data_IF_264146893036
#
_entry.id   IF_264146893036
#
_cell.length_a   1.000
_cell.length_b   1.000
_cell.length_c   1.000
_cell.angle_alpha   90.00
_cell.angle_beta   90.00
_cell.angle_gamma   90.00
#
_symmetry.space_group_name_H-M   'P 1'
#
loop_
_entity.id
_entity.type
_entity.pdbx_description
1 polymer ?
#
# COMPACT_ATOMS: atom_id res chain seq x y z
N UNK A 1 -3.49 -22.94 41.00
CA UNK A 1 -3.36 -22.02 40.47
C UNK A 1 -4.36 -22.06 39.27
N UNK A 2 -5.68 -21.36 40.26
CA UNK A 2 -6.34 -20.25 39.47
C UNK A 2 -7.39 -20.36 38.15
N UNK A 3 -8.42 -20.25 38.81
CA UNK A 3 -9.88 -20.04 38.32
C UNK A 3 -9.89 -19.67 36.95
N UNK A 4 -10.59 -19.60 35.64
CA UNK A 4 -11.42 -19.35 35.21
C UNK A 4 -13.35 -19.95 34.80
N UNK A 5 -14.26 -19.42 35.20
CA UNK A 5 -15.40 -19.62 35.05
C UNK A 5 -15.67 -18.66 34.01
N UNK A 6 -16.45 -19.21 32.78
CA UNK A 6 -17.22 -18.80 32.22
C UNK A 6 -18.47 -19.72 31.83
N UNK A 7 -19.86 -19.47 31.69
CA UNK A 7 -21.08 -19.98 31.41
C UNK A 7 -21.30 -19.75 30.48
N UNK A 8 -21.73 -20.42 29.27
CA UNK A 8 -22.28 -20.12 27.91
C UNK A 8 -23.68 -21.20 27.99
N UNK A 9 -24.75 -20.81 29.05
CA UNK A 9 -26.24 -21.63 28.77
C UNK A 9 -27.09 -20.20 28.21
N UNK A 10 -27.08 -20.65 26.89
CA UNK A 10 -28.61 -19.58 26.73
C UNK A 10 -28.67 -20.30 25.36
N UNK A 11 -28.98 -20.82 24.31
CA UNK A 11 -30.05 -20.52 23.56
C UNK A 11 -30.27 -21.66 22.73
N UNK A 12 -31.65 -21.75 23.45
CA UNK A 12 -32.51 -22.87 22.92
C UNK A 12 -33.53 -22.14 21.80
N UNK A 13 -33.46 -23.15 20.79
CA UNK A 13 -34.27 -21.90 19.44
C UNK A 13 -35.65 -22.69 19.81
N UNK A 14 -36.25 -22.00 19.63
CA UNK A 14 -38.24 -22.09 20.42
C UNK A 14 -38.38 -22.79 18.72
N UNK A 15 -38.85 -24.26 19.08
CA UNK A 15 -39.34 -25.24 17.69
C UNK A 15 -40.69 -24.13 17.90
N UNK A 16 -41.17 -23.98 16.48
CA UNK A 16 -42.18 -23.18 15.82
C UNK A 16 -43.47 -23.95 16.03
N UNK A 17 -44.56 -23.27 16.38
CA UNK A 17 -45.83 -23.82 16.36
C UNK A 17 -46.68 -22.61 15.88
N UNK A 18 -47.55 -23.41 14.65
CA UNK A 18 -47.78 -22.76 13.27
C UNK A 18 -49.23 -22.33 13.19
N UNK A 19 -49.58 -21.72 14.20
CA UNK A 19 -50.95 -21.07 14.71
C UNK A 19 -50.84 -19.65 15.57
N UNK A 20 -50.50 -19.46 15.27
CA UNK A 20 -51.16 -17.56 15.78
C UNK A 20 -50.76 -16.09 14.74
N UNK A 21 -51.46 -15.73 14.29
CA UNK A 21 -51.20 -14.64 13.18
C UNK A 21 -50.78 -13.59 13.39
N UNK A 22 -49.54 -13.52 13.81
CA UNK A 22 -48.46 -12.37 13.77
C UNK A 22 -47.77 -12.23 12.66
N UNK A 23 -48.52 -10.84 11.75
CA UNK A 23 -48.08 -10.19 11.05
C UNK A 23 -46.49 -9.79 10.94
N UNK A 24 -45.51 -10.72 10.47
CA UNK A 24 -44.47 -10.41 10.11
C UNK A 24 -44.24 -9.13 9.08
N UNK A 25 -44.32 -8.29 9.34
CA UNK A 25 -44.06 -6.82 9.42
C UNK A 25 -43.22 -6.59 9.44
N UNK A 26 -42.13 -6.85 8.21
CA UNK A 26 -40.80 -6.25 8.35
C UNK A 26 -40.16 -5.05 8.71
N UNK A 27 -39.32 -5.63 10.05
CA UNK A 27 -38.59 -4.76 10.88
C UNK A 27 -37.57 -4.85 10.00
N UNK A 28 -37.53 -3.68 9.43
CA UNK A 28 -36.67 -3.05 8.52
C UNK A 28 -35.78 -2.62 9.57
N UNK A 29 -34.82 -2.82 10.27
CA UNK A 29 -34.00 -2.15 11.02
C UNK A 29 -33.23 -1.81 10.27
N UNK A 30 -33.73 -0.20 10.34
CA UNK A 30 -32.78 0.87 9.93
C UNK A 30 -31.54 1.19 11.04
N UNK A 31 -30.46 0.78 11.05
CA UNK A 31 -29.27 0.85 11.87
C UNK A 31 -28.82 1.85 11.84
N UNK A 32 -29.63 2.94 12.03
CA UNK A 32 -29.49 4.40 12.90
C UNK A 32 -27.87 4.45 13.09
N UNK A 33 -26.96 4.64 12.05
CA UNK A 33 -25.68 4.69 12.38
C UNK A 33 -25.40 5.77 13.26
N UNK A 34 -25.15 5.98 14.06
CA UNK A 34 -24.75 6.94 15.14
C UNK A 34 -23.78 7.96 15.04
N UNK A 35 -23.89 9.13 14.92
CA UNK A 35 -23.12 10.05 14.70
C UNK A 35 -21.67 10.28 14.75
N UNK A 36 -21.53 9.36 16.03
CA UNK A 36 -19.96 9.09 16.57
C UNK A 36 -19.45 7.63 15.98
N UNK A 37 -20.60 6.84 15.73
CA UNK A 37 -19.65 5.59 14.22
C UNK A 37 -19.21 6.22 13.60
N UNK A 38 -19.76 7.02 12.48
CA UNK A 38 -19.60 7.66 11.27
C UNK A 38 -18.71 8.71 11.61
N UNK A 39 -18.60 9.38 12.18
CA UNK A 39 -17.48 10.26 12.90
C UNK A 39 -15.45 9.24 12.82
N UNK A 40 -16.04 8.11 13.60
CA UNK A 40 -15.21 7.18 13.83
C UNK A 40 -14.97 6.07 12.76
N UNK A 41 -15.60 5.75 11.84
CA UNK A 41 -15.42 5.59 10.55
C UNK A 41 -14.47 6.17 9.55
N UNK A 42 -14.74 7.30 10.05
CA UNK A 42 -14.36 8.42 8.56
C UNK A 42 -12.74 8.30 9.23
N UNK A 43 -12.56 8.69 10.46
CA UNK A 43 -10.99 8.97 11.14
C UNK A 43 -10.71 7.72 11.03
N UNK A 44 -10.86 6.73 10.73
CA UNK A 44 -10.55 5.14 10.63
C UNK A 44 -9.94 5.39 9.68
N UNK A 45 -11.00 5.56 7.92
CA UNK A 45 -10.44 5.82 6.60
C UNK A 45 -9.24 6.31 6.51
N UNK A 46 -9.30 7.62 7.53
CA UNK A 46 -7.95 8.34 6.42
C UNK A 46 -7.05 8.44 7.47
N UNK A 47 -6.96 7.68 8.85
CA UNK A 47 -5.54 7.21 9.41
C UNK A 47 -4.90 6.16 9.57
N UNK A 48 -5.71 5.19 8.79
CA UNK A 48 -5.45 3.75 8.35
C UNK A 48 -5.00 3.39 7.17
N UNK A 49 -4.65 4.74 5.85
CA UNK A 49 -4.38 3.84 4.72
C UNK A 49 -2.88 4.14 4.99
N UNK A 50 -2.62 2.95 3.99
CA UNK A 50 -1.41 1.95 3.92
C UNK A 50 -0.39 2.53 2.96
N UNK A 51 -0.04 4.21 3.58
CA UNK A 51 0.73 5.12 2.51
C UNK A 51 1.82 4.82 1.62
N UNK A 52 2.84 3.77 2.19
CA UNK A 52 3.37 3.08 1.62
C UNK A 52 2.91 2.36 0.46
N UNK A 53 2.25 1.22 0.70
CA UNK A 53 1.70 0.52 -0.03
C UNK A 53 1.11 1.08 -1.49
N UNK A 54 0.24 2.70 -0.92
CA UNK A 54 -0.33 3.41 -1.74
C UNK A 54 0.66 4.08 -2.91
N UNK A 55 1.77 4.13 -2.61
CA UNK A 55 3.13 5.22 -3.09
C UNK A 55 4.05 4.32 -3.74
N UNK A 56 4.10 2.75 -3.20
CA UNK A 56 4.92 1.76 -4.14
C UNK A 56 3.83 1.03 -5.17
N UNK A 57 2.57 1.53 -5.52
CA UNK A 57 1.75 0.68 -6.39
C UNK A 57 1.65 2.15 -7.71
N UNK A 58 1.53 3.01 -6.49
CA UNK A 58 1.56 4.82 -7.80
C UNK A 58 3.32 4.15 -8.93
N UNK A 59 4.33 4.33 -7.84
CA UNK A 59 5.78 4.38 -8.22
C UNK A 59 6.03 3.25 -9.13
N UNK A 60 5.56 1.87 -8.82
CA UNK A 60 5.24 1.13 -10.12
C UNK A 60 4.91 1.22 -11.24
N UNK A 61 3.52 2.10 -11.22
CA UNK A 61 2.91 2.18 -12.40
C UNK A 61 3.98 3.17 -13.63
N UNK A 62 4.49 3.73 -12.61
CA UNK A 62 5.25 4.37 -13.56
C UNK A 62 7.14 4.43 -13.85
N UNK A 63 7.39 2.95 -13.50
CA UNK A 63 8.53 2.59 -13.49
C UNK A 63 9.00 2.36 -15.10
N UNK A 64 7.71 1.88 -16.22
CA UNK A 64 8.27 1.90 -17.28
C UNK A 64 8.72 2.93 -18.07
N UNK A 65 7.98 4.08 -17.40
CA UNK A 65 7.96 5.66 -18.62
C UNK A 65 9.56 5.87 -17.56
N UNK A 66 9.45 5.97 -16.75
CA UNK A 66 10.86 6.55 -16.00
C UNK A 66 11.96 5.80 -16.48
N UNK A 67 12.57 4.40 -17.05
CA UNK A 67 13.09 3.60 -17.54
C UNK A 67 13.29 4.49 -18.96
N UNK A 68 12.34 4.47 -19.51
CA UNK A 68 12.14 5.00 -21.11
C UNK A 68 12.92 6.24 -20.96
N UNK A 69 12.45 7.71 -20.28
CA UNK A 69 12.99 9.13 -19.97
C UNK A 69 14.43 8.53 -19.91
N UNK A 70 15.03 7.90 -19.20
CA UNK A 70 16.33 7.67 -18.89
C UNK A 70 17.18 7.10 -19.61
N UNK A 71 16.98 6.01 -20.42
CA UNK A 71 16.93 5.56 -21.70
C UNK A 71 17.63 6.70 -22.85
N UNK A 72 16.25 7.45 -22.78
CA UNK A 72 16.58 8.42 -23.77
C UNK A 72 17.72 9.61 -23.21
N UNK A 73 17.54 10.00 -22.24
CA UNK A 73 18.28 10.84 -21.37
C UNK A 73 20.10 9.97 -21.65
N UNK A 74 20.15 9.04 -21.47
CA UNK A 74 21.70 8.38 -21.56
C UNK A 74 22.04 8.13 -22.89
N UNK A 75 21.14 8.56 -24.22
CA UNK A 75 21.56 8.27 -25.21
C UNK A 75 22.22 9.83 -26.09
N UNK A 76 22.22 10.67 -25.12
CA UNK A 76 23.11 11.74 -25.09
C UNK A 76 24.12 12.29 -24.40
N UNK A 77 25.40 13.04 -25.02
CA UNK A 77 26.08 13.29 -24.35
C UNK A 77 26.71 14.03 -22.81
N UNK A 78 27.43 13.68 -22.29
CA UNK A 78 27.87 14.79 -20.70
C UNK A 78 27.43 14.02 -19.56
N UNK A 79 28.05 14.34 -18.27
CA UNK A 79 28.59 13.25 -17.54
C UNK A 79 27.22 12.83 -17.25
N UNK A 80 25.88 13.61 -16.80
CA UNK A 80 24.36 13.04 -16.23
C UNK A 80 24.15 11.59 -17.64
N UNK A 81 24.60 11.91 -18.85
CA UNK A 81 24.48 10.98 -19.57
C UNK A 81 25.09 9.90 -19.30
N UNK A 82 26.31 9.66 -18.72
CA UNK A 82 27.55 8.91 -19.04
C UNK A 82 26.66 8.34 -17.59
N UNK A 83 26.50 8.89 -16.23
CA UNK A 83 25.97 8.35 -15.44
C UNK A 83 24.82 7.26 -15.19
N UNK A 84 23.60 7.85 -16.08
CA UNK A 84 22.63 7.06 -16.43
C UNK A 84 22.94 5.79 -17.44
N UNK A 85 23.99 6.41 -18.20
CA UNK A 85 24.35 4.77 -19.13
C UNK A 85 24.84 3.70 -18.05
N UNK A 86 25.62 4.23 -17.28
CA UNK A 86 26.16 3.17 -16.32
C UNK A 86 25.15 2.47 -15.44
N UNK A 87 24.31 3.31 -14.51
CA UNK A 87 23.02 2.69 -14.22
C UNK A 87 22.35 1.76 -14.97
N UNK A 88 22.16 2.54 -16.08
CA UNK A 88 21.31 0.92 -17.18
C UNK A 88 21.97 -0.64 -17.55
N UNK A 89 23.32 0.36 -17.82
CA UNK A 89 24.03 -1.08 -17.79
C UNK A 89 23.88 -1.85 -16.59
N UNK A 90 24.06 -1.68 -15.85
CA UNK A 90 24.20 -2.46 -14.30
C UNK A 90 22.68 -3.21 -14.61
N UNK A 91 21.37 -2.44 -14.64
CA UNK A 91 20.03 -2.95 -14.81
C UNK A 91 20.58 -4.27 -15.55
N UNK A 92 20.86 -3.97 -17.05
CA UNK A 92 20.57 -4.51 -17.88
C UNK A 92 21.46 -5.98 -17.58
N UNK A 93 22.25 -5.80 -17.15
CA UNK A 93 23.14 -6.98 -17.15
C UNK A 93 22.65 -8.41 -16.13
N UNK A 94 21.57 -7.48 -15.15
CA UNK A 94 20.69 -8.62 -14.24
C UNK A 94 20.20 -9.71 -14.73
N UNK A 95 20.25 -11.31 -14.50
CA UNK A 95 19.57 -12.39 -15.06
C UNK A 95 17.93 -11.58 -14.65
N UNK A 96 17.65 -11.33 -13.87
CA UNK A 96 16.11 -10.70 -13.33
C UNK A 96 15.24 -9.68 -13.55
N UNK A 97 14.92 -9.40 -14.36
CA UNK A 97 14.17 -7.93 -14.51
C UNK A 97 12.57 -7.91 -13.91
N UNK A 98 12.83 -8.14 -12.54
CA UNK A 98 11.46 -7.35 -11.88
C UNK A 98 11.24 -6.48 -11.44
N UNK A 99 10.45 -5.98 -11.16
CA UNK A 99 9.89 -5.24 -9.97
C UNK A 99 10.88 -4.39 -8.88
N UNK A 100 11.28 -5.11 -8.59
CA UNK A 100 11.86 -4.41 -7.18
C UNK A 100 14.01 -4.36 -8.11
N UNK A 101 14.37 -5.09 -9.11
CA UNK A 101 15.77 -4.77 -9.56
C UNK A 101 14.82 -3.13 -10.75
N UNK A 102 13.90 -2.92 -10.95
CA UNK A 102 13.62 -1.69 -11.75
C UNK A 102 13.11 -0.23 -10.72
N UNK A 103 12.96 -0.78 -9.88
CA UNK A 103 12.70 0.30 -8.50
C UNK A 103 14.02 0.77 -8.22
N UNK A 104 15.29 -0.49 -8.27
CA UNK A 104 16.49 0.06 -7.63
C UNK A 104 16.68 0.95 -8.86
N UNK A 105 16.49 0.58 -9.70
CA UNK A 105 17.75 1.81 -10.76
C UNK A 105 16.72 2.79 -11.22
N UNK A 106 15.91 3.04 -11.13
CA UNK A 106 14.87 3.93 -10.65
C UNK A 106 15.19 4.86 -9.73
N UNK A 107 15.60 4.29 -8.56
CA UNK A 107 15.83 5.37 -7.83
C UNK A 107 17.63 5.68 -7.38
N UNK A 108 18.08 4.98 -8.57
CA UNK A 108 19.49 5.48 -8.61
C UNK A 108 19.43 6.45 -9.65
N UNK A 109 18.61 6.38 -10.29
CA UNK A 109 18.65 7.13 -11.51
C UNK A 109 18.12 8.51 -11.12
N UNK A 110 17.52 8.48 -10.76
CA UNK A 110 16.55 9.68 -10.32
C UNK A 110 17.21 10.57 -9.57
N UNK A 111 18.35 10.84 -8.62
CA UNK A 111 18.88 12.06 -8.25
C UNK A 111 20.08 12.63 -9.47
N UNK A 112 20.36 11.44 -10.21
CA UNK A 112 21.56 11.62 -11.46
C UNK A 112 20.59 12.92 -12.29
N UNK A 113 19.13 12.07 -12.71
CA UNK A 113 18.70 12.79 -13.95
C UNK A 113 18.00 14.30 -13.62
N UNK A 114 17.61 14.33 -12.15
CA UNK A 114 18.03 15.82 -11.53
C UNK A 114 18.82 16.49 -11.21
N UNK A 115 20.35 15.89 -11.53
CA UNK A 115 21.58 16.71 -11.22
C UNK A 115 21.04 16.69 -9.48
N UNK A 116 21.13 16.27 -8.99
CA UNK A 116 20.61 16.52 -7.49
C UNK A 116 22.32 15.75 -6.54
N UNK A 117 22.88 16.91 -5.79
CA UNK A 117 24.15 16.30 -4.80
C UNK A 117 23.27 14.87 -4.04
N UNK A 118 23.74 13.65 -4.58
CA UNK A 118 23.44 11.97 -3.84
C UNK A 118 24.35 12.05 -2.83
N UNK A 119 25.49 13.06 -2.37
CA UNK A 119 25.95 12.66 -1.17
C UNK A 119 25.28 12.39 -0.20
N UNK A 120 24.65 13.00 0.07
CA UNK A 120 23.11 12.63 1.57
C UNK A 120 22.05 12.16 0.99
N UNK A 121 21.70 11.82 -0.20
CA UNK A 121 20.50 11.51 -0.65
C UNK A 121 20.02 9.56 -0.13
N UNK A 122 21.08 8.87 -0.11
CA UNK A 122 20.91 7.85 0.69
C UNK A 122 20.90 7.68 1.44
N UNK A 123 20.21 8.04 2.85
CA UNK A 123 20.76 8.16 4.44
C UNK A 123 20.33 6.54 4.79
N UNK A 124 21.63 5.53 5.11
CA UNK A 124 21.54 4.40 5.46
C UNK A 124 20.88 4.78 6.91
N UNK A 125 19.64 4.31 7.32
CA UNK A 125 19.08 3.79 8.23
C UNK A 125 19.82 3.03 9.73
N UNK A 126 21.11 3.79 10.35
CA UNK A 126 21.91 3.15 11.32
C UNK A 126 20.78 2.93 12.84
N UNK A 127 20.29 1.49 12.72
CA UNK A 127 19.79 1.21 13.34
C UNK A 127 20.33 1.13 14.61
N UNK A 128 19.57 2.44 15.70
CA UNK A 128 20.09 2.65 17.17
C UNK A 128 19.55 1.71 17.98
#
# INVERSE_FOLDING_TARGET
MVNNSVRLSKYRIPEADPEDGVSYASVSYTRKSSRKARVYAEFQRITNQNLLNTFYAAFDRHLPRLMAIFRQKASKSGKTAEALAEILKIHDEQELHDINTRCTSVIHALPVYLQEDTSGFFRTCTRY
#
